data_IF_740292621537
#
_entry.id   IF_740292621537
#
_cell.length_a   1.000
_cell.length_b   1.000
_cell.length_c   1.000
_cell.angle_alpha   90.00
_cell.angle_beta   90.00
_cell.angle_gamma   90.00
#
_symmetry.space_group_name_H-M   'P 1'
#
loop_
_entity.id
_entity.type
_entity.pdbx_description
1 polymer ?
#
# COMPACT_ATOMS: atom_id res chain seq x y z
N UNK A 1 7.08 29.79 -19.26
CA UNK A 1 6.34 29.89 -17.80
C UNK A 1 5.83 29.10 -17.07
N UNK A 2 6.81 28.51 -16.37
CA UNK A 2 8.08 28.39 -15.51
C UNK A 2 7.39 29.44 -14.15
N UNK A 3 6.34 28.70 -13.52
CA UNK A 3 6.24 29.07 -12.14
C UNK A 3 5.31 28.40 -11.37
N UNK A 4 5.17 27.32 -10.94
CA UNK A 4 5.53 27.51 -9.61
C UNK A 4 6.09 25.93 -8.86
N UNK A 5 7.60 25.70 -9.49
CA UNK A 5 8.75 25.08 -8.74
C UNK A 5 9.06 25.37 -7.29
N UNK A 6 8.28 25.29 -6.07
CA UNK A 6 8.71 25.40 -4.74
C UNK A 6 7.52 25.44 -3.64
N UNK A 7 7.35 23.74 -3.16
CA UNK A 7 7.25 23.64 -1.52
C UNK A 7 6.93 22.20 -1.49
N UNK A 8 8.47 21.51 -1.79
CA UNK A 8 8.75 20.11 -1.77
C UNK A 8 9.71 19.88 -2.16
N UNK A 9 10.97 20.33 -0.98
CA UNK A 9 12.59 19.66 -1.61
C UNK A 9 12.92 18.54 -1.82
N UNK A 10 11.83 17.26 -1.45
CA UNK A 10 11.78 15.74 -1.71
C UNK A 10 11.07 15.74 -3.22
N UNK A 11 10.01 16.60 -3.35
CA UNK A 11 9.55 16.01 -4.92
C UNK A 11 10.35 16.90 -6.35
N UNK A 12 11.62 16.45 -6.48
CA UNK A 12 12.31 17.29 -7.16
C UNK A 12 12.16 16.07 -8.67
N UNK A 13 11.69 15.86 -9.25
CA UNK A 13 11.38 15.09 -10.48
C UNK A 13 9.88 14.64 -11.09
N UNK A 14 10.02 14.01 -12.50
CA UNK A 14 9.10 14.22 -13.28
C UNK A 14 7.70 13.06 -12.79
N UNK A 15 6.85 13.81 -13.37
CA UNK A 15 5.59 12.82 -13.05
C UNK A 15 5.73 11.26 -13.04
N UNK A 16 7.05 10.38 -13.52
CA UNK A 16 7.06 9.38 -13.61
C UNK A 16 7.65 8.93 -11.96
N UNK A 17 9.05 9.79 -12.07
CA UNK A 17 9.43 9.76 -10.44
C UNK A 17 8.38 10.09 -9.46
N UNK A 18 8.05 10.78 -9.42
CA UNK A 18 6.84 10.42 -8.67
C UNK A 18 5.60 9.75 -8.56
N UNK A 19 5.13 8.79 -9.58
CA UNK A 19 4.28 7.80 -9.35
C UNK A 19 5.65 6.55 -9.10
N UNK A 20 6.72 6.40 -9.04
CA UNK A 20 7.69 5.62 -8.62
C UNK A 20 7.50 5.81 -6.94
N UNK A 21 7.45 6.74 -6.37
CA UNK A 21 7.63 7.23 -5.21
C UNK A 21 6.82 7.01 -4.48
N UNK A 22 5.39 7.21 -5.02
CA UNK A 22 4.17 6.50 -4.32
C UNK A 22 3.84 5.25 -4.62
N UNK A 23 4.80 4.62 -5.53
CA UNK A 23 4.24 3.04 -5.07
C UNK A 23 5.28 2.40 -4.25
N UNK A 24 6.68 2.95 -4.21
CA UNK A 24 7.71 2.40 -3.06
C UNK A 24 6.83 3.03 -1.66
N UNK A 25 6.29 3.94 -1.51
CA UNK A 25 5.71 4.39 -0.33
C UNK A 25 4.39 3.44 0.06
N UNK A 26 3.39 3.87 -0.87
CA UNK A 26 2.18 2.63 -0.51
C UNK A 26 1.91 1.44 -0.47
N UNK A 27 2.43 0.77 -1.53
CA UNK A 27 2.71 -0.73 -1.53
C UNK A 27 3.09 -1.19 -0.14
N UNK A 28 4.32 -0.67 0.17
CA UNK A 28 4.58 -1.76 1.33
C UNK A 28 3.70 -1.35 2.82
N UNK A 29 3.35 0.03 2.75
CA UNK A 29 2.14 0.51 3.66
C UNK A 29 1.02 -0.22 4.02
N UNK A 30 0.08 -0.10 2.57
CA UNK A 30 -1.08 -1.44 2.55
C UNK A 30 -0.91 -2.56 2.80
N UNK A 31 0.21 -3.58 2.05
CA UNK A 31 0.69 -4.49 2.69
C UNK A 31 0.84 -4.77 3.84
N UNK A 32 1.59 -4.08 4.94
CA UNK A 32 2.05 -4.17 5.97
C UNK A 32 0.55 -3.91 6.88
N UNK A 33 -0.75 -3.05 6.66
CA UNK A 33 -1.96 -3.11 7.06
C UNK A 33 -2.35 -4.43 7.14
N UNK A 34 -2.73 -4.66 5.81
CA UNK A 34 -3.33 -5.80 5.44
C UNK A 34 -2.81 -7.41 6.23
N UNK A 35 -1.44 -7.51 6.03
CA UNK A 35 -0.99 -8.38 7.04
C UNK A 35 -1.13 -8.44 8.45
N UNK A 36 -0.93 -7.45 9.46
CA UNK A 36 -0.98 -7.23 10.54
C UNK A 36 -2.88 -8.09 10.70
N UNK A 37 -3.57 -6.98 9.98
CA UNK A 37 -5.18 -7.03 10.17
C UNK A 37 -5.05 -8.82 10.30
N UNK A 38 -4.37 -9.72 9.35
CA UNK A 38 -4.65 -11.22 8.81
C UNK A 38 -3.49 -11.93 10.14
N UNK A 39 -2.77 -11.35 10.77
CA UNK A 39 -2.33 -12.01 11.78
C UNK A 39 -3.28 -12.18 13.15
N UNK A 40 -3.80 -10.68 13.36
CA UNK A 40 -4.77 -10.65 14.37
C UNK A 40 -6.18 -12.11 14.27
N UNK A 41 -6.33 -11.88 12.59
CA UNK A 41 -7.42 -13.05 12.11
C UNK A 41 -7.16 -14.23 12.54
N UNK A 42 -5.96 -14.67 12.36
CA UNK A 42 -5.12 -16.08 12.39
C UNK A 42 -5.17 -16.41 14.27
N UNK A 43 -4.88 -14.89 15.16
CA UNK A 43 -4.98 -15.45 16.55
C UNK A 43 -6.11 -15.81 16.99
N UNK A 44 -7.66 -14.81 16.07
CA UNK A 44 -8.61 -14.92 16.97
C UNK A 44 -9.42 -16.60 16.04
N UNK A 45 -8.24 -17.42 14.98
CA UNK A 45 -9.03 -18.23 14.92
C UNK A 45 -8.28 -19.29 15.60
N UNK A 46 -7.73 -19.73 15.97
CA UNK A 46 -6.52 -20.15 17.05
C UNK A 46 -7.39 -19.81 18.40
N UNK A 47 -7.22 -18.87 18.81
CA UNK A 47 -8.16 -18.92 20.09
C UNK A 47 -9.57 -19.42 20.06
N UNK A 48 -10.59 -18.73 19.00
CA UNK A 48 -11.52 -19.47 19.07
C UNK A 48 -12.32 -20.47 18.48
N UNK A 49 -11.89 -20.62 17.53
CA UNK A 49 -12.42 -21.63 16.33
C UNK A 49 -11.40 -23.04 17.00
N UNK A 50 -10.16 -22.43 17.54
CA UNK A 50 -9.21 -24.30 18.05
C UNK A 50 -9.10 -24.58 16.94
N UNK A 51 -8.37 -23.84 15.71
CA UNK A 51 -8.10 -24.32 14.87
C UNK A 51 -6.31 -24.76 15.13
N UNK A 52 -5.71 -25.76 14.50
CA UNK A 52 -4.57 -26.38 14.65
C UNK A 52 -3.40 -25.65 13.65
N UNK A 53 -2.03 -25.63 14.37
CA UNK A 53 -1.18 -24.49 13.50
C UNK A 53 -1.00 -25.39 11.54
N UNK A 54 -1.45 -26.30 11.35
CA UNK A 54 -1.52 -27.34 10.44
C UNK A 54 -2.66 -26.12 9.73
N UNK A 55 -3.99 -26.15 10.27
CA UNK A 55 -4.90 -25.54 9.23
C UNK A 55 -5.04 -24.29 8.80
N UNK A 56 -3.80 -23.85 9.92
CA UNK A 56 -4.19 -22.27 10.02
C UNK A 56 -2.97 -21.77 8.81
N UNK A 57 -1.94 -22.56 8.56
CA UNK A 57 -0.85 -23.01 7.64
C UNK A 57 -1.26 -23.21 6.17
N UNK A 58 -2.16 -24.08 6.17
CA UNK A 58 -2.59 -24.58 4.79
C UNK A 58 -3.53 -23.89 4.05
N UNK A 59 -4.70 -22.89 4.90
CA UNK A 59 -5.53 -22.09 4.46
C UNK A 59 -5.31 -20.62 3.97
N UNK A 60 -5.35 -20.21 5.91
CA UNK A 60 -5.14 -18.94 6.37
C UNK A 60 -4.03 -18.01 5.64
N UNK A 61 -2.73 -18.57 5.93
CA UNK A 61 -1.06 -18.30 5.69
C UNK A 61 -1.40 -17.95 3.76
N UNK A 62 -1.03 -18.93 2.99
CA UNK A 62 -1.53 -18.68 1.56
C UNK A 62 -2.22 -17.96 1.03
N UNK A 63 -3.20 -17.84 1.50
CA UNK A 63 -4.73 -16.98 1.61
C UNK A 63 -4.28 -15.58 1.38
N UNK A 64 -3.18 -15.76 2.46
CA UNK A 64 -3.44 -14.33 3.63
C UNK A 64 -1.98 -13.31 2.61
N UNK A 65 -0.94 -14.27 2.19
CA UNK A 65 0.00 -13.66 1.54
C UNK A 65 -0.49 -13.40 0.17
N UNK A 66 -1.21 -14.35 -0.51
CA UNK A 66 -1.67 -14.11 -2.05
C UNK A 66 -2.96 -13.10 -1.96
N UNK A 67 -3.37 -12.62 -0.89
CA UNK A 67 -4.66 -11.38 -1.30
C UNK A 67 -3.68 -10.16 -0.85
N UNK A 68 -2.76 -10.38 0.27
CA UNK A 68 -1.96 -8.71 0.77
C UNK A 68 -1.03 -8.17 -0.39
N UNK A 69 -0.50 -9.16 -0.98
CA UNK A 69 0.47 -9.42 -2.34
C UNK A 69 -0.42 -8.15 -3.37
N UNK A 70 -1.38 -8.97 -3.86
CA UNK A 70 -2.37 -8.64 -4.67
C UNK A 70 -2.73 -7.38 -4.44
N UNK A 71 -3.16 -7.06 -3.20
CA UNK A 71 -4.24 -5.61 -2.69
C UNK A 71 -2.78 -4.67 -2.84
N UNK A 72 -1.71 -5.47 -1.97
CA UNK A 72 -0.50 -4.24 -2.01
C UNK A 72 0.03 -3.83 -3.08
N UNK A 73 -0.30 -4.99 -3.95
CA UNK A 73 0.53 -4.24 -5.25
C UNK A 73 -0.68 -3.79 -6.25
N UNK A 74 -1.89 -4.16 -6.34
CA UNK A 74 -3.39 -4.10 -7.26
C UNK A 74 -2.96 -2.40 -7.21
N UNK A 75 -3.03 -2.23 -6.06
CA UNK A 75 -3.68 -0.61 -5.14
C UNK A 75 -2.65 1.09 -6.13
N UNK A 76 -1.01 0.38 -5.66
CA UNK A 76 -0.55 1.45 -6.30
C UNK A 76 -0.62 1.40 -7.70
N UNK A 77 -0.42 -0.16 -8.30
CA UNK A 77 -0.87 -0.12 -9.95
C UNK A 77 -1.80 0.46 -10.83
N UNK A 78 -2.77 0.13 -9.56
CA UNK A 78 -4.14 1.17 -10.37
C UNK A 78 -4.62 2.63 -10.46
N UNK A 79 -3.76 3.04 -9.06
CA UNK A 79 -3.34 4.33 -8.99
C UNK A 79 -2.42 5.02 -9.87
N UNK A 80 -1.27 4.28 -10.65
CA UNK A 80 -0.16 4.36 -11.70
C UNK A 80 -1.19 4.96 -12.65
N UNK A 81 -1.88 4.00 -13.11
CA UNK A 81 -2.39 3.82 -14.78
C UNK A 81 -3.66 4.93 -14.51
N UNK A 82 -4.30 5.33 -13.59
CA UNK A 82 -5.22 6.42 -13.51
C UNK A 82 -4.60 7.67 -12.97
N UNK A 83 -3.14 7.92 -13.45
CA UNK A 83 -2.33 9.18 -12.87
C UNK A 83 -2.90 9.53 -11.44
N UNK A 84 -3.26 8.80 -10.13
CA UNK A 84 -3.75 9.18 -9.23
C UNK A 84 -2.89 10.15 -8.61
N UNK A 85 -1.51 9.98 -8.80
CA UNK A 85 -0.34 10.13 -7.97
C UNK A 85 0.05 11.99 -7.98
N UNK A 86 -0.02 12.46 -6.89
CA UNK A 86 0.36 13.91 -7.03
C UNK A 86 1.08 14.16 -6.16
N UNK A 87 2.29 15.48 -5.96
CA UNK A 87 3.14 15.73 -4.90
C UNK A 87 2.12 16.62 -3.92
N UNK A 88 2.23 16.32 -2.58
CA UNK A 88 1.46 17.18 -1.34
C UNK A 88 2.73 18.07 -0.95
N UNK A 89 1.98 18.90 -1.11
CA UNK A 89 3.02 20.57 -0.84
C UNK A 89 3.19 20.34 0.74
N UNK A 90 2.15 19.76 1.52
CA UNK A 90 2.60 19.60 2.79
C UNK A 90 3.78 18.52 3.43
N UNK A 91 3.60 17.61 3.01
CA UNK A 91 4.96 16.93 3.51
C UNK A 91 5.87 16.39 2.63
N UNK A 92 5.73 16.78 1.14
CA UNK A 92 7.01 17.08 0.46
C UNK A 92 7.02 15.83 -0.72
N UNK A 93 5.79 14.44 -0.58
CA UNK A 93 5.95 13.42 -0.84
C UNK A 93 4.94 13.19 -1.80
N UNK A 94 4.81 12.19 -2.80
CA UNK A 94 4.36 11.85 -4.10
C UNK A 94 3.16 10.66 -3.19
N UNK A 95 1.47 11.57 -3.26
CA UNK A 95 0.44 10.75 -2.44
C UNK A 95 -0.36 10.28 -3.29
N UNK A 96 -1.44 9.76 -3.19
CA UNK A 96 -2.40 8.64 -3.60
C UNK A 96 -3.59 10.25 -3.23
N UNK A 97 -3.71 10.47 -4.36
CA UNK A 97 -5.68 11.72 -4.34
C UNK A 97 -6.03 10.57 -4.00
N UNK A 98 -6.87 10.81 -2.74
CA UNK A 98 -7.78 10.48 -2.33
C UNK A 98 -9.07 11.12 -3.33
N UNK A 99 -9.82 10.50 -4.06
CA UNK A 99 -10.96 11.11 -4.91
C UNK A 99 -12.16 11.02 -4.00
N UNK A 100 -12.47 12.86 -3.79
CA UNK A 100 -13.35 13.31 -3.25
C UNK A 100 -14.99 12.39 -3.18
#
# INVERSE_FOLDING_TARGET
LDSERTTAPYAIGNTASCSVMGFFLYGPFIFLSIHSSFLSISFLLQIRFKWTEDQVRKWAETTFHIFATTVGLGIPIAAIATQGMTTSEQIGLCLMIAYP
#
